data_IF_476864576050
#
_entry.id   IF_476864576050
#
_cell.length_a   1.000
_cell.length_b   1.000
_cell.length_c   1.000
_cell.angle_alpha   90.00
_cell.angle_beta   90.00
_cell.angle_gamma   90.00
#
_symmetry.space_group_name_H-M   'P 1'
#
loop_
_entity.id
_entity.type
_entity.pdbx_description
1 polymer ?
#
# COMPACT_ATOMS: atom_id res chain seq x y z
N UNK A 1 8.99 -16.77 -2.98
CA UNK A 1 10.04 -16.97 -2.46
C UNK A 1 11.07 -16.23 -2.27
N UNK A 2 11.03 -15.84 -0.79
CA UNK A 2 12.66 -15.12 -0.25
C UNK A 2 13.51 -16.06 -0.81
N UNK A 3 15.12 -15.03 -1.64
CA UNK A 3 16.14 -16.17 -1.34
C UNK A 3 17.07 -14.94 -0.49
N UNK A 4 17.90 -15.26 0.17
CA UNK A 4 18.43 -14.41 1.69
C UNK A 4 20.27 -15.08 1.50
N UNK A 5 20.77 -13.50 0.95
CA UNK A 5 22.26 -14.13 0.69
C UNK A 5 22.89 -13.49 1.72
N UNK A 6 24.33 -13.58 2.11
CA UNK A 6 24.96 -13.16 2.70
C UNK A 6 26.24 -13.04 1.90
N UNK A 7 26.87 -11.27 1.69
CA UNK A 7 27.75 -11.15 0.93
C UNK A 7 29.46 -10.83 1.83
N UNK A 8 29.87 -12.09 1.88
CA UNK A 8 31.16 -12.21 2.64
C UNK A 8 32.23 -12.20 1.77
N UNK A 9 32.40 -10.62 1.61
CA UNK A 9 33.44 -9.75 1.30
C UNK A 9 34.24 -9.82 -0.11
N UNK A 10 34.75 -8.69 -0.85
CA UNK A 10 35.20 -8.76 -1.62
C UNK A 10 36.81 -9.51 -2.00
N UNK A 11 36.65 -10.40 -2.91
CA UNK A 11 38.43 -11.04 -3.04
C UNK A 11 38.20 -10.33 -4.70
N UNK A 12 39.85 -9.77 -5.09
CA UNK A 12 40.12 -9.56 -6.05
C UNK A 12 40.92 -10.70 -6.98
N UNK A 13 40.47 -11.44 -7.84
CA UNK A 13 40.69 -12.48 -8.43
C UNK A 13 41.25 -12.18 -9.72
N UNK A 14 42.89 -12.04 -10.65
CA UNK A 14 42.81 -12.13 -12.09
C UNK A 14 42.02 -13.73 -12.36
N UNK A 15 41.10 -13.61 -13.65
CA UNK A 15 40.82 -14.53 -14.48
C UNK A 15 40.66 -14.15 -15.85
N UNK A 16 40.51 -14.84 -16.89
CA UNK A 16 40.71 -14.64 -18.34
C UNK A 16 39.53 -15.39 -18.90
N UNK A 17 38.40 -14.77 -19.53
CA UNK A 17 37.39 -15.21 -19.75
C UNK A 17 37.33 -15.93 -21.40
N UNK A 18 36.41 -16.71 -21.36
CA UNK A 18 36.47 -17.38 -23.14
C UNK A 18 35.13 -17.46 -22.63
N UNK A 19 34.16 -16.70 -23.93
CA UNK A 19 32.98 -17.14 -24.43
C UNK A 19 32.35 -18.02 -24.80
N UNK A 20 31.91 -18.93 -24.08
CA UNK A 20 30.87 -20.25 -24.97
C UNK A 20 29.61 -20.55 -24.46
N UNK A 21 28.39 -20.24 -25.38
CA UNK A 21 27.20 -20.28 -25.20
C UNK A 21 26.80 -21.94 -25.11
N UNK A 22 26.25 -22.51 -23.67
CA UNK A 22 25.57 -23.50 -23.93
C UNK A 22 23.95 -23.41 -23.45
N UNK A 23 23.17 -23.56 -24.03
CA UNK A 23 21.33 -22.96 -23.66
C UNK A 23 21.71 -25.16 -23.14
N UNK A 24 20.99 -24.34 -21.76
CA UNK A 24 20.72 -26.09 -21.05
C UNK A 24 19.36 -25.79 -20.24
N UNK A 25 18.27 -26.19 -20.21
CA UNK A 25 16.68 -26.51 -19.57
C UNK A 25 17.14 -27.68 -18.78
N UNK A 26 16.98 -27.16 -17.31
CA UNK A 26 17.01 -27.44 -16.22
C UNK A 26 17.38 -27.60 -15.17
N UNK A 27 17.13 -27.29 -13.62
CA UNK A 27 17.97 -27.00 -12.33
C UNK A 27 19.14 -27.30 -11.80
N UNK A 28 19.67 -26.03 -11.37
CA UNK A 28 20.70 -26.40 -10.78
C UNK A 28 21.72 -26.03 -11.71
N UNK A 29 22.34 -24.62 -12.29
CA UNK A 29 23.76 -24.57 -12.70
C UNK A 29 24.75 -23.79 -11.43
N UNK A 30 25.39 -24.83 -11.26
CA UNK A 30 26.68 -24.93 -10.58
C UNK A 30 27.69 -24.35 -11.51
N UNK A 31 28.72 -23.49 -11.17
CA UNK A 31 30.43 -23.56 -12.26
C UNK A 31 31.38 -24.49 -11.76
N UNK A 32 31.51 -25.49 -13.32
CA UNK A 32 32.80 -26.56 -12.74
C UNK A 32 33.98 -25.91 -13.28
N UNK A 33 35.10 -26.05 -12.15
CA UNK A 33 36.62 -25.13 -12.35
C UNK A 33 37.05 -26.59 -12.74
N UNK A 34 37.14 -26.57 -14.32
CA UNK A 34 38.82 -27.32 -14.92
C UNK A 34 39.65 -27.20 -14.55
N UNK A 35 40.58 -27.30 -13.92
CA UNK A 35 42.24 -27.49 -13.21
C UNK A 35 42.79 -28.09 -14.75
N UNK A 36 43.23 -27.21 -15.69
CA UNK A 36 43.84 -27.74 -16.66
C UNK A 36 45.33 -26.87 -16.56
N UNK A 37 46.66 -27.52 -17.16
CA UNK A 37 47.78 -26.79 -17.06
C UNK A 37 48.25 -27.01 -18.68
N UNK A 38 48.29 -25.59 -19.06
CA UNK A 38 49.25 -25.56 -19.95
C UNK A 38 49.68 -24.16 -20.74
N UNK A 39 50.73 -23.85 -20.81
CA UNK A 39 51.21 -22.37 -21.13
C UNK A 39 50.98 -22.36 -22.79
N UNK A 40 50.85 -21.09 -23.26
CA UNK A 40 51.35 -20.00 -24.21
C UNK A 40 50.81 -18.63 -24.26
N UNK A 41 51.59 -17.99 -24.61
CA UNK A 41 51.33 -16.39 -25.26
C UNK A 41 50.42 -15.33 -25.72
N UNK A 42 50.90 -14.52 -25.35
CA UNK A 42 50.10 -12.85 -25.84
C UNK A 42 48.48 -12.43 -25.47
N UNK A 43 49.11 -10.98 -24.73
CA UNK A 43 47.99 -10.09 -24.97
C UNK A 43 47.56 -9.85 -23.98
N UNK A 44 47.77 -8.90 -22.41
CA UNK A 44 47.10 -8.85 -21.28
C UNK A 44 46.07 -7.56 -21.67
N UNK A 45 44.68 -7.62 -21.81
CA UNK A 45 43.98 -6.55 -21.40
C UNK A 45 43.25 -6.62 -20.29
N UNK A 46 43.78 -6.01 -19.09
CA UNK A 46 43.28 -6.07 -17.65
C UNK A 46 41.65 -5.73 -17.72
N UNK A 47 41.10 -6.27 -17.86
CA UNK A 47 38.89 -5.93 -17.16
C UNK A 47 39.58 -5.87 -15.75
N UNK A 48 39.02 -5.21 -14.95
CA UNK A 48 38.69 -5.19 -13.24
C UNK A 48 37.32 -5.54 -13.08
N UNK A 49 36.96 -7.10 -12.82
CA UNK A 49 35.84 -7.73 -12.66
C UNK A 49 35.54 -7.39 -11.11
N UNK A 50 34.72 -7.22 -10.62
CA UNK A 50 34.58 -7.35 -9.02
C UNK A 50 33.81 -8.59 -9.25
N UNK A 51 34.36 -10.04 -8.80
CA UNK A 51 33.64 -11.10 -8.21
C UNK A 51 33.01 -10.65 -6.91
N UNK A 52 31.72 -10.85 -6.88
CA UNK A 52 30.81 -11.00 -5.49
C UNK A 52 31.22 -12.64 -5.54
N UNK A 53 31.54 -13.20 -4.54
CA UNK A 53 31.73 -14.37 -3.90
C UNK A 53 29.97 -14.44 -3.31
N UNK A 54 28.57 -15.01 -3.23
CA UNK A 54 27.88 -15.43 -2.83
C UNK A 54 28.03 -16.97 -2.07
N UNK A 55 27.93 -17.31 -0.61
CA UNK A 55 28.04 -18.84 -0.73
C UNK A 55 26.33 -19.09 -0.72
N UNK A 56 25.75 -20.28 -1.41
CA UNK A 56 24.96 -20.98 -0.46
C UNK A 56 25.15 -21.32 0.52
N UNK A 57 24.55 -20.76 2.00
CA UNK A 57 24.35 -21.56 3.26
C UNK A 57 23.26 -22.85 2.95
N UNK A 58 23.88 -23.69 3.05
CA UNK A 58 23.01 -25.33 3.10
C UNK A 58 22.41 -25.19 4.67
N UNK A 59 21.41 -24.90 4.51
CA UNK A 59 20.43 -24.81 5.27
C UNK A 59 18.65 -24.16 4.79
N UNK A 60 17.70 -25.03 4.80
CA UNK A 60 16.20 -24.33 3.73
C UNK A 60 16.08 -23.26 4.45
N UNK A 61 15.61 -22.30 3.56
CA UNK A 61 15.03 -21.14 3.96
C UNK A 61 13.51 -21.21 5.09
N UNK A 62 12.77 -22.44 4.49
CA UNK A 62 12.54 -23.03 6.08
C UNK A 62 12.76 -23.15 7.95
N UNK A 63 13.67 -23.44 7.56
CA UNK A 63 14.55 -22.90 9.04
C UNK A 63 14.32 -21.82 8.99
N UNK A 64 13.46 -21.36 10.23
CA UNK A 64 13.37 -19.90 11.11
C UNK A 64 14.91 -20.08 12.15
N UNK A 65 15.41 -20.85 12.47
CA UNK A 65 16.39 -20.62 12.95
C UNK A 65 17.76 -20.21 12.41
N UNK A 66 18.29 -20.90 11.30
CA UNK A 66 18.75 -19.76 10.64
C UNK A 66 18.64 -18.18 9.94
N UNK A 67 17.47 -18.73 9.56
CA UNK A 67 17.01 -16.92 9.38
C UNK A 67 16.98 -16.50 10.40
N UNK A 68 16.37 -16.73 11.71
CA UNK A 68 17.11 -15.70 12.81
C UNK A 68 18.40 -15.18 13.18
N UNK A 69 19.03 -16.58 12.91
CA UNK A 69 20.39 -15.99 13.57
C UNK A 69 21.17 -15.18 12.12
N UNK A 70 20.91 -14.95 11.09
CA UNK A 70 20.97 -14.22 9.90
C UNK A 70 20.95 -12.95 10.63
N UNK A 71 19.40 -12.60 11.24
CA UNK A 71 19.19 -11.39 11.03
C UNK A 71 19.71 -11.02 12.42
N UNK A 72 20.05 -11.88 13.33
CA UNK A 72 20.96 -11.65 14.93
C UNK A 72 22.33 -11.24 14.06
N UNK A 73 22.81 -11.77 13.92
CA UNK A 73 24.59 -11.46 13.03
C UNK A 73 24.83 -10.25 12.71
N UNK A 74 23.49 -9.91 11.47
CA UNK A 74 23.31 -8.63 10.50
C UNK A 74 23.38 -7.33 11.52
N UNK A 75 22.79 -7.17 12.99
CA UNK A 75 22.55 -6.33 14.03
C UNK A 75 21.31 -5.36 13.54
N UNK A 76 20.51 -5.47 12.40
CA UNK A 76 19.76 -4.95 11.78
C UNK A 76 18.13 -5.37 12.42
N UNK A 77 17.38 -4.67 12.03
CA UNK A 77 15.78 -4.61 12.52
C UNK A 77 15.23 -5.11 10.97
N UNK A 78 14.29 -6.00 11.49
CA UNK A 78 13.31 -6.23 9.90
C UNK A 78 11.98 -5.27 10.08
N UNK A 79 11.73 -5.00 9.12
CA UNK A 79 10.39 -4.12 8.86
C UNK A 79 9.90 -4.44 7.86
N UNK A 80 8.65 -5.08 8.15
CA UNK A 80 7.46 -5.73 7.23
C UNK A 80 6.54 -4.10 6.76
N UNK A 81 6.63 -3.71 5.74
CA UNK A 81 6.47 -2.52 5.36
C UNK A 81 5.05 -3.21 4.38
N UNK A 82 3.64 -2.21 4.06
CA UNK A 82 2.68 -2.58 3.69
C UNK A 82 2.14 -4.00 3.44
N UNK A 83 1.78 -4.12 4.96
CA UNK A 83 1.67 -5.85 5.30
C UNK A 83 0.25 -6.22 4.82
N UNK A 84 -1.22 -4.87 4.46
CA UNK A 84 -2.02 -4.98 4.13
C UNK A 84 -2.59 -5.47 2.52
N UNK A 85 -0.97 -6.04 2.09
CA UNK A 85 -1.22 -6.36 0.70
C UNK A 85 -0.85 -7.52 0.80
N UNK A 86 0.04 -8.28 1.97
CA UNK A 86 -0.19 -9.73 2.06
C UNK A 86 -1.62 -10.40 2.03
N UNK A 87 -1.31 -11.61 1.32
CA UNK A 87 -2.73 -12.25 1.21
C UNK A 87 -2.77 -13.14 2.91
N UNK A 88 -4.42 -13.40 3.09
CA UNK A 88 -4.95 -13.71 4.35
C UNK A 88 -4.76 -15.24 4.69
N UNK A 89 -3.69 -15.71 3.43
CA UNK A 89 -3.59 -16.87 3.70
C UNK A 89 -1.57 -16.55 4.27
N UNK A 90 -0.86 -16.34 3.41
CA UNK A 90 0.53 -16.02 3.94
C UNK A 90 0.43 -15.14 5.23
N UNK A 91 -0.72 -14.00 5.86
CA UNK A 91 -0.94 -13.36 6.97
C UNK A 91 -0.94 -14.36 8.43
N UNK A 92 -1.52 -15.69 8.29
CA UNK A 92 -1.28 -16.59 8.95
C UNK A 92 -0.31 -17.48 9.33
N UNK A 93 0.74 -17.21 8.01
CA UNK A 93 1.88 -17.89 7.57
C UNK A 93 2.57 -17.63 8.90
N UNK A 94 2.61 -15.48 8.70
CA UNK A 94 3.60 -15.08 8.98
C UNK A 94 3.28 -15.12 10.83
N UNK A 95 2.01 -15.16 11.36
CA UNK A 95 1.53 -14.92 12.29
C UNK A 95 2.27 -16.39 13.39
N UNK A 96 2.29 -17.46 12.40
CA UNK A 96 3.08 -18.74 12.98
C UNK A 96 4.35 -18.60 12.98
N UNK A 97 5.13 -18.19 12.05
CA UNK A 97 6.55 -17.70 11.93
C UNK A 97 7.32 -16.93 13.27
N UNK A 98 6.05 -15.50 13.45
CA UNK A 98 6.52 -14.87 14.35
C UNK A 98 6.60 -15.03 15.23
N UNK A 99 6.11 -15.82 16.32
CA UNK A 99 5.97 -16.46 17.23
C UNK A 99 7.47 -17.49 17.41
N UNK A 100 7.77 -18.08 16.74
CA UNK A 100 9.25 -18.77 16.24
C UNK A 100 10.25 -17.94 16.82
N UNK A 101 9.93 -16.93 15.69
CA UNK A 101 11.44 -15.30 15.45
C UNK A 101 11.51 -14.94 16.93
N UNK A 102 10.25 -14.65 17.24
CA UNK A 102 10.46 -14.19 18.86
C UNK A 102 11.14 -14.99 19.55
N UNK A 103 11.07 -16.67 19.89
CA UNK A 103 11.40 -17.12 20.41
C UNK A 103 13.05 -17.17 20.34
N UNK A 104 13.50 -17.25 18.93
CA UNK A 104 15.00 -16.78 18.77
C UNK A 104 15.94 -15.65 19.04
N UNK A 105 15.05 -14.67 19.44
CA UNK A 105 15.12 -13.41 19.92
C UNK A 105 15.30 -12.44 18.96
N UNK A 106 14.56 -12.53 18.04
CA UNK A 106 14.04 -11.92 16.35
C UNK A 106 12.77 -11.21 16.67
N UNK A 107 13.03 -9.33 16.77
CA UNK A 107 11.68 -8.68 16.74
C UNK A 107 11.42 -8.22 15.23
N UNK A 108 10.46 -8.29 15.08
CA UNK A 108 10.07 -7.70 13.53
C UNK A 108 9.16 -6.21 13.97
N UNK A 109 9.26 -5.34 12.85
CA UNK A 109 8.40 -3.98 12.83
C UNK A 109 7.58 -4.68 11.97
N UNK A 110 6.08 -4.53 11.85
CA UNK A 110 5.05 -4.66 10.76
C UNK A 110 4.40 -3.40 10.45
N UNK A 111 4.04 -2.55 9.46
CA UNK A 111 3.43 -1.65 9.24
C UNK A 111 2.75 -1.56 8.00
N UNK A 112 1.48 -1.05 8.15
CA UNK A 112 0.41 -1.51 7.25
C UNK A 112 -1.09 -0.61 7.46
N UNK A 113 -1.66 -0.90 6.71
CA UNK A 113 -3.18 -0.54 6.99
C UNK A 113 -4.20 -1.40 6.87
N UNK A 114 -4.82 -1.66 8.48
CA UNK A 114 -5.77 -2.40 8.82
C UNK A 114 -6.77 -2.12 9.95
N UNK A 115 -8.63 -2.66 9.77
CA UNK A 115 -8.85 -2.16 10.49
C UNK A 115 -9.23 -2.72 11.98
N UNK A 116 -8.70 -4.29 11.67
CA UNK A 116 -8.65 -5.20 12.71
C UNK A 116 -7.76 -4.96 14.20
N UNK A 117 -8.31 -4.57 15.12
CA UNK A 117 -6.55 -4.19 16.33
C UNK A 117 -6.78 -5.87 16.68
N UNK A 118 -5.62 -6.18 16.85
CA UNK A 118 -4.58 -7.37 17.33
C UNK A 118 -4.72 -8.10 16.33
N UNK A 119 -4.97 -8.56 14.78
CA UNK A 119 -5.54 -9.13 14.02
C UNK A 119 -4.00 -10.46 13.82
N UNK A 120 -3.03 -10.02 14.46
CA UNK A 120 -1.98 -11.43 14.11
C UNK A 120 -2.03 -12.32 15.39
N UNK A 121 -2.77 -11.43 16.38
CA UNK A 121 -2.88 -12.75 17.89
C UNK A 121 -4.28 -13.26 17.58
N UNK A 122 -5.11 -12.62 16.65
CA UNK A 122 -6.21 -13.10 16.15
C UNK A 122 -5.96 -14.68 15.12
N UNK A 123 -5.09 -14.39 14.63
CA UNK A 123 -4.64 -15.58 13.62
C UNK A 123 -3.63 -16.65 14.30
N UNK A 124 -2.65 -16.14 15.48
CA UNK A 124 -1.89 -17.09 16.56
C UNK A 124 -1.75 -16.71 18.36
N UNK A 125 -3.00 -16.99 18.54
CA UNK A 125 -3.13 -16.63 20.10
C UNK A 125 -2.15 -16.79 20.55
N UNK A 126 -0.77 -17.77 20.83
CA UNK A 126 0.28 -16.93 21.74
C UNK A 126 1.81 -16.04 21.19
N UNK A 127 1.01 -15.57 19.99
CA UNK A 127 1.25 -14.48 19.77
C UNK A 127 0.90 -12.97 21.57
N UNK A 128 -0.19 -13.50 21.90
CA UNK A 128 -0.87 -12.78 22.99
C UNK A 128 -0.22 -11.99 24.35
N UNK A 129 0.17 -11.26 24.65
CA UNK A 129 1.73 -10.70 25.82
C UNK A 129 2.34 -10.82 24.55
N UNK A 130 2.91 -10.80 23.41
CA UNK A 130 3.96 -10.78 22.93
C UNK A 130 4.17 -9.99 21.81
N UNK A 131 2.94 -9.02 21.29
CA UNK A 131 2.99 -7.74 20.26
C UNK A 131 2.36 -6.99 21.16
N UNK A 132 2.94 -5.60 20.30
CA UNK A 132 2.68 -4.36 20.60
C UNK A 132 1.93 -3.24 19.27
N UNK A 133 0.69 -3.70 19.64
CA UNK A 133 0.22 -2.64 18.42
C UNK A 133 -0.08 -1.66 18.19
N UNK A 134 0.13 -0.43 17.88
CA UNK A 134 0.41 1.09 17.69
C UNK A 134 -0.58 1.19 16.52
N UNK A 135 -2.03 1.76 17.06
CA UNK A 135 -2.73 2.31 15.93
C UNK A 135 -2.65 4.04 15.89
N UNK A 136 -2.14 4.18 14.68
CA UNK A 136 -1.83 5.47 13.92
C UNK A 136 -3.18 6.37 13.63
N UNK A 137 -4.16 7.18 14.61
CA UNK A 137 -5.07 7.96 13.85
C UNK A 137 -4.47 9.23 13.92
N UNK A 138 -4.75 10.33 12.83
CA UNK A 138 -4.07 11.45 12.90
C UNK A 138 -5.17 12.25 13.34
N UNK A 139 -5.38 13.37 14.51
CA UNK A 139 -6.34 14.20 14.68
C UNK A 139 -6.01 15.25 13.87
N UNK A 140 -7.51 16.47 13.97
CA UNK A 140 -6.89 17.86 13.11
C UNK A 140 -5.98 18.58 14.07
N UNK A 141 -5.41 18.43 15.60
CA UNK A 141 -4.70 19.21 16.34
C UNK A 141 -3.08 18.87 15.58
N UNK A 142 -3.30 17.47 15.08
CA UNK A 142 -1.91 17.10 14.95
C UNK A 142 -1.47 17.27 13.37
N UNK A 143 -2.68 17.16 12.26
CA UNK A 143 -2.55 17.67 11.21
C UNK A 143 -1.88 19.37 10.92
N UNK A 144 -2.87 20.24 11.97
CA UNK A 144 -2.48 21.40 12.04
C UNK A 144 -1.07 21.48 12.51
N UNK A 145 -0.13 20.53 13.17
CA UNK A 145 1.11 20.67 13.66
C UNK A 145 1.82 20.23 12.60
N UNK A 146 1.22 19.30 11.66
CA UNK A 146 2.50 19.44 10.30
C UNK A 146 2.06 20.33 9.55
N UNK A 147 1.12 21.15 9.35
CA UNK A 147 1.23 22.31 8.62
C UNK A 147 1.98 24.07 9.25
N UNK A 148 2.50 24.03 10.31
CA UNK A 148 2.61 24.69 11.05
C UNK A 148 4.36 24.18 10.79
N UNK A 149 4.78 23.14 10.96
CA UNK A 149 6.13 22.71 10.63
C UNK A 149 6.61 23.09 9.13
N UNK A 150 5.35 22.78 8.55
CA UNK A 150 5.69 22.92 6.90
C UNK A 150 5.59 24.82 6.61
N UNK A 151 5.28 25.66 7.68
CA UNK A 151 5.15 27.37 7.26
C UNK A 151 6.25 27.99 8.12
N UNK A 152 7.02 27.48 9.12
CA UNK A 152 8.20 27.59 9.65
C UNK A 152 8.97 26.66 8.96
N UNK A 153 8.79 25.72 7.94
CA UNK A 153 10.33 25.07 6.95
C UNK A 153 10.27 26.28 5.82
N UNK A 154 9.06 27.00 5.13
CA UNK A 154 8.83 27.52 3.91
C UNK A 154 8.95 29.31 4.27
N UNK A 155 9.11 29.57 5.41
CA UNK A 155 8.87 30.97 5.92
C UNK A 155 7.40 31.45 5.30
N UNK A 156 6.47 31.18 5.46
CA UNK A 156 4.87 31.37 5.26
C UNK A 156 4.45 31.19 6.23
N UNK A 157 2.88 31.88 5.81
CA UNK A 157 2.06 31.67 7.00
C UNK A 157 0.64 31.51 6.04
N UNK A 158 0.08 30.40 6.47
CA UNK A 158 -1.50 30.35 5.67
C UNK A 158 -2.60 30.72 6.78
N UNK A 159 -3.37 31.24 5.95
CA UNK A 159 -4.37 32.33 6.60
C UNK A 159 -5.54 30.94 7.21
N UNK A 160 -5.49 30.92 8.90
CA UNK A 160 -6.63 30.55 9.40
C UNK A 160 -7.84 29.29 8.76
N UNK A 161 -8.40 30.32 8.20
CA UNK A 161 -9.24 29.41 7.37
C UNK A 161 -9.43 28.71 6.12
N UNK A 162 -7.73 28.74 5.73
CA UNK A 162 -7.65 28.07 4.36
C UNK A 162 -7.11 26.90 5.17
N UNK A 163 -6.59 26.64 6.20
CA UNK A 163 -5.94 25.86 7.36
C UNK A 163 -6.97 25.08 7.56
N UNK A 164 -8.05 25.26 8.11
CA UNK A 164 -9.00 24.76 8.56
C UNK A 164 -9.90 24.05 7.19
N UNK A 165 -9.61 24.59 6.33
CA UNK A 165 -10.76 24.00 5.10
C UNK A 165 -9.38 22.97 4.72
N UNK A 166 -8.23 23.29 4.25
CA UNK A 166 -7.44 21.91 4.11
C UNK A 166 -7.26 20.83 5.09
N UNK A 167 -7.40 20.92 6.39
CA UNK A 167 -7.28 19.62 7.32
C UNK A 167 -8.85 18.94 7.01
N UNK A 168 -9.91 19.67 6.86
CA UNK A 168 -11.27 19.37 7.02
C UNK A 168 -11.26 18.56 5.46
N UNK A 169 -10.55 18.63 4.79
CA UNK A 169 -10.79 17.93 2.86
C UNK A 169 -9.56 16.93 3.28
N UNK A 170 -8.14 17.01 3.92
CA UNK A 170 -7.50 15.86 4.39
C UNK A 170 -8.14 14.88 4.68
N UNK A 171 -9.56 14.53 5.70
CA UNK A 171 -10.19 13.17 6.10
C UNK A 171 -9.50 12.56 6.87
N UNK A 172 -8.78 13.25 7.59
CA UNK A 172 -7.61 12.90 8.46
C UNK A 172 -6.47 12.17 7.36
N UNK A 173 -6.17 12.06 6.57
CA UNK A 173 -5.34 11.32 5.63
C UNK A 173 -4.10 12.55 5.53
N UNK A 174 -2.68 11.98 6.25
CA UNK A 174 -1.76 13.12 6.18
C UNK A 174 -0.61 12.82 4.88
N UNK A 175 -1.25 12.41 3.91
CA UNK A 175 -1.02 12.31 2.10
C UNK A 175 -1.51 12.65 1.81
N UNK A 176 -2.63 13.12 1.76
CA UNK A 176 -3.60 13.78 0.81
C UNK A 176 -3.59 15.55 1.64
N UNK A 177 -3.35 15.77 2.98
CA UNK A 177 -3.04 16.97 3.54
C UNK A 177 -1.88 17.49 2.86
N UNK A 178 -0.66 16.64 2.85
CA UNK A 178 0.82 16.87 2.47
C UNK A 178 0.32 17.33 0.49
N UNK A 179 -0.26 16.55 -0.06
CA UNK A 179 -0.77 17.28 -1.43
C UNK A 179 -1.54 18.45 -1.31
N UNK A 180 -2.55 18.63 -0.89
CA UNK A 180 -3.17 19.56 -0.98
C UNK A 180 -2.00 20.80 -0.86
N UNK A 181 -1.38 21.21 0.21
CA UNK A 181 -0.76 22.08 0.50
C UNK A 181 0.73 22.13 -0.37
N UNK A 182 1.27 21.14 -0.96
CA UNK A 182 2.16 21.15 -1.93
C UNK A 182 1.75 22.05 -3.01
N UNK A 183 0.54 21.27 -3.57
CA UNK A 183 -0.34 21.79 -4.43
C UNK A 183 -0.60 23.73 -4.24
N UNK A 184 -1.02 24.11 -3.36
CA UNK A 184 -1.78 25.21 -2.75
C UNK A 184 -0.28 26.18 -2.63
N UNK A 185 0.89 25.54 -2.41
CA UNK A 185 2.10 26.14 -2.39
C UNK A 185 2.54 26.37 -3.89
N UNK A 186 2.44 25.67 -4.96
CA UNK A 186 2.21 25.20 -6.40
C UNK A 186 2.03 26.64 -6.43
N UNK A 187 0.61 26.90 -6.79
CA UNK A 187 -0.47 27.58 -6.82
C UNK A 187 0.08 28.94 -6.29
N UNK A 188 0.31 29.11 -5.53
CA UNK A 188 0.77 30.63 -4.66
C UNK A 188 2.35 31.18 -5.00
N UNK A 189 2.88 30.48 -6.27
CA UNK A 189 4.60 30.39 -6.17
C UNK A 189 5.36 30.12 -5.16
N UNK A 190 5.46 29.63 -4.03
CA UNK A 190 6.09 29.07 -3.81
C UNK A 190 6.79 27.62 -3.58
N UNK A 191 8.25 27.93 -4.34
CA UNK A 191 8.50 26.64 -4.54
C UNK A 191 10.25 26.20 -3.90
N UNK A 192 10.27 27.42 -2.76
CA UNK A 192 11.60 27.29 -2.16
C UNK A 192 11.49 28.13 -0.88
N UNK A 193 11.82 28.51 0.45
CA UNK A 193 12.33 28.73 1.20
C UNK A 193 11.87 30.25 0.97
N UNK A 194 11.02 31.53 1.50
CA UNK A 194 10.75 32.62 1.44
C UNK A 194 12.01 33.51 2.02
N UNK A 195 12.82 34.94 1.85
CA UNK A 195 13.17 35.47 2.29
C UNK A 195 13.05 36.10 3.90
N UNK A 196 11.75 36.58 3.72
CA UNK A 196 10.70 37.53 4.02
C UNK A 196 9.61 36.51 4.46
N UNK A 197 9.15 36.56 5.86
CA UNK A 197 7.68 35.95 6.12
C UNK A 197 6.89 36.32 4.76
N UNK A 198 6.33 35.19 4.27
CA UNK A 198 5.24 35.38 3.04
C UNK A 198 3.42 34.99 3.24
N UNK A 199 2.60 35.90 3.75
CA UNK A 199 1.68 35.46 4.04
C UNK A 199 1.02 34.74 2.38
N UNK A 200 0.31 33.63 2.70
CA UNK A 200 -1.31 33.05 1.63
C UNK A 200 -2.45 33.12 2.27
N UNK A 201 -3.13 33.80 1.44
CA UNK A 201 -4.25 33.88 1.40
C UNK A 201 -5.32 33.70 0.40
N UNK A 202 -4.69 33.69 -0.68
CA UNK A 202 -5.51 32.97 -2.12
C UNK A 202 -6.39 32.02 -1.96
N UNK A 203 -8.11 32.06 -1.40
CA UNK A 203 -8.34 30.89 -1.95
C UNK A 203 -8.68 30.35 -3.26
N UNK A 204 -8.80 30.93 -4.12
CA UNK A 204 -8.60 30.81 -5.64
C UNK A 204 -7.46 29.84 -6.03
N UNK A 205 -6.32 30.13 -5.65
CA UNK A 205 -5.17 28.73 -5.87
C UNK A 205 -5.13 27.62 -4.96
N UNK A 206 -6.02 27.80 -4.36
CA UNK A 206 -6.60 26.51 -3.11
C UNK A 206 -7.81 26.01 -4.40
N UNK A 207 -8.65 26.23 -4.83
CA UNK A 207 -9.59 25.49 -5.75
C UNK A 207 -8.75 25.16 -6.77
N UNK A 208 -7.88 25.53 -7.33
CA UNK A 208 -6.70 25.06 -8.63
C UNK A 208 -6.06 23.91 -7.90
N UNK A 209 -5.45 23.65 -6.30
CA UNK A 209 -5.17 23.09 -6.51
C UNK A 209 -6.10 21.69 -5.79
N UNK A 210 -6.89 21.79 -5.47
CA UNK A 210 -8.13 21.24 -5.44
C UNK A 210 -8.21 20.22 -6.70
N UNK A 211 -8.69 21.04 -7.63
CA UNK A 211 -9.17 20.60 -9.33
C UNK A 211 -8.08 19.54 -9.82
N UNK A 212 -6.51 20.21 -9.84
CA UNK A 212 -5.37 19.17 -10.08
C UNK A 212 -5.33 18.11 -9.28
N UNK A 213 -5.13 17.91 -7.56
CA UNK A 213 -5.10 16.75 -7.43
C UNK A 213 -7.12 15.89 -8.19
N UNK A 214 -7.65 16.30 -8.23
CA UNK A 214 -9.12 15.74 -8.68
C UNK A 214 -8.87 15.08 -10.03
N UNK A 215 -7.88 15.75 -10.75
CA UNK A 215 -7.80 15.64 -12.03
C UNK A 215 -6.67 14.39 -12.00
N UNK A 216 -5.66 14.49 -11.21
CA UNK A 216 -4.53 12.99 -11.21
C UNK A 216 -5.16 12.21 -10.75
N UNK A 217 -5.98 12.36 -9.91
CA UNK A 217 -6.83 10.71 -9.31
C UNK A 217 -8.36 10.00 -10.17
N UNK A 218 -9.05 11.29 -11.40
CA UNK A 218 -10.00 11.43 -12.11
C UNK A 218 -10.09 9.76 -12.62
N UNK A 219 -9.26 9.19 -13.55
CA UNK A 219 -9.58 7.51 -14.08
C UNK A 219 -9.63 6.93 -12.94
N UNK A 220 -8.78 7.00 -12.19
CA UNK A 220 -8.26 5.71 -11.05
C UNK A 220 -10.28 5.50 -10.41
N UNK A 221 -10.84 6.75 -9.70
CA UNK A 221 -12.21 6.75 -9.37
C UNK A 221 -13.05 6.58 -10.54
N UNK A 222 -13.18 6.86 -11.94
CA UNK A 222 -13.84 6.32 -12.83
C UNK A 222 -13.79 5.00 -13.21
N UNK A 223 -12.64 4.82 -12.76
CA UNK A 223 -12.55 2.86 -13.09
C UNK A 223 -13.11 2.50 -12.24
N UNK A 224 -13.38 3.24 -10.96
CA UNK A 224 -13.86 2.66 -9.60
C UNK A 224 -15.75 2.19 -10.04
N UNK A 225 -15.91 3.85 -10.27
CA UNK A 225 -17.33 3.82 -10.38
C UNK A 225 -18.20 3.43 -11.67
N UNK A 226 -16.85 2.97 -12.48
CA UNK A 226 -17.61 2.11 -14.19
C UNK A 226 -17.39 0.77 -14.55
N UNK A 227 -16.01 0.44 -13.48
CA UNK A 227 -15.65 -1.16 -14.14
C UNK A 227 -15.97 -2.16 -12.88
N UNK A 228 -16.36 -1.35 -11.97
CA UNK A 228 -16.95 -2.53 -10.56
C UNK A 228 -17.96 -2.97 -11.13
N UNK A 229 -19.45 -2.10 -11.42
CA UNK A 229 -20.42 -2.31 -11.57
C UNK A 229 -20.49 -3.57 -12.72
N UNK A 230 -19.44 -3.80 -14.03
CA UNK A 230 -19.56 -4.85 -14.69
C UNK A 230 -19.14 -5.71 -14.24
N UNK A 231 -18.89 -6.52 -13.00
CA UNK A 231 -18.28 -7.66 -12.07
C UNK A 231 -16.79 -8.22 -13.23
N UNK A 232 -17.02 -9.43 -12.43
CA UNK A 232 -16.05 -10.46 -13.58
C UNK A 232 -16.36 -10.97 -14.58
N UNK A 233 -15.52 -11.31 -15.33
CA UNK A 233 -15.25 -11.92 -16.91
C UNK A 233 -17.30 -12.74 -16.61
N UNK A 234 -17.62 -12.51 -17.46
CA UNK A 234 -18.89 -13.64 -18.16
C UNK A 234 -19.94 -13.00 -16.21
N UNK A 235 -19.72 -12.03 -16.06
CA UNK A 235 -21.01 -11.85 -15.20
C UNK A 235 -22.41 -11.28 -15.30
N UNK A 236 -23.09 -12.25 -15.16
CA UNK A 236 -24.41 -12.04 -15.72
C UNK A 236 -25.26 -10.79 -14.80
N UNK A 237 -26.54 -10.00 -15.46
CA UNK A 237 -27.40 -9.14 -15.61
C UNK A 237 -26.90 -8.75 -14.19
N UNK A 238 -27.80 -9.68 -13.31
CA UNK A 238 -28.35 -9.38 -11.95
C UNK A 238 -26.96 -9.50 -10.81
N UNK A 239 -26.00 -9.95 -11.28
CA UNK A 239 -24.47 -9.83 -10.70
C UNK A 239 -23.89 -8.72 -11.09
N UNK A 240 -24.06 -8.17 -12.43
CA UNK A 240 -23.78 -6.57 -12.89
C UNK A 240 -23.89 -5.76 -11.76
N UNK A 241 -25.96 -5.93 -11.77
CA UNK A 241 -26.65 -4.61 -10.79
C UNK A 241 -26.03 -4.88 -9.31
N UNK A 242 -26.04 -6.02 -8.61
CA UNK A 242 -25.83 -6.05 -7.80
C UNK A 242 -23.90 -5.03 -7.19
N UNK A 243 -23.28 -5.39 -7.77
CA UNK A 243 -22.12 -4.85 -8.14
C UNK A 243 -22.31 -3.12 -7.67
N UNK A 244 -23.19 -2.67 -9.20
CA UNK A 244 -23.45 -1.32 -8.85
C UNK A 244 -24.45 -1.16 -7.89
N UNK A 245 -25.20 -1.92 -7.52
CA UNK A 245 -25.96 -1.01 -6.42
C UNK A 245 -25.06 -1.01 -5.10
N UNK A 246 -23.68 -2.33 -5.07
CA UNK A 246 -23.17 -1.63 -3.69
C UNK A 246 -22.45 -0.09 -3.57
N UNK A 247 -22.07 -0.22 -5.18
CA UNK A 247 -20.90 1.02 -5.38
C UNK A 247 -21.91 2.38 -5.03
N UNK A 248 -22.90 2.28 -5.74
CA UNK A 248 -24.00 3.33 -5.39
C UNK A 248 -24.59 3.77 -4.05
N UNK A 249 -24.62 2.67 -3.24
CA UNK A 249 -24.82 3.09 -1.62
C UNK A 249 -23.62 3.46 -0.95
N UNK A 250 -22.07 3.19 -1.83
CA UNK A 250 -21.10 3.54 -0.95
C UNK A 250 -20.80 5.47 -1.32
N UNK A 251 -20.99 5.40 -2.55
CA UNK A 251 -20.58 6.74 -3.19
C UNK A 251 -22.27 7.45 -2.53
N UNK A 252 -22.94 7.44 -2.53
CA UNK A 252 -24.37 8.16 -1.94
C UNK A 252 -24.26 8.12 -0.06
N UNK A 253 -23.90 7.33 0.34
CA UNK A 253 -23.35 7.36 1.52
C UNK A 253 -23.15 9.24 1.87
N UNK A 254 -23.75 9.29 3.67
CA UNK A 254 -23.41 10.48 3.83
C UNK A 254 -21.67 10.60 4.78
N UNK A 255 -20.67 11.62 4.11
CA UNK A 255 -19.47 11.70 4.59
C UNK A 255 -18.77 10.85 6.02
N UNK A 256 -19.79 11.36 6.93
CA UNK A 256 -19.38 10.99 8.42
C UNK A 256 -19.33 9.33 8.44
N UNK A 257 -20.96 8.80 7.83
CA UNK A 257 -20.49 6.89 7.94
C UNK A 257 -19.74 6.48 6.93
N UNK A 258 -18.91 6.99 5.59
CA UNK A 258 -17.83 6.58 5.48
C UNK A 258 -16.88 6.65 5.88
N UNK A 259 -16.49 7.80 6.63
CA UNK A 259 -15.23 7.52 7.68
C UNK A 259 -15.38 6.71 8.52
N UNK A 260 -16.26 6.71 9.05
CA UNK A 260 -17.09 5.53 10.38
C UNK A 260 -16.48 4.20 9.80
N UNK A 261 -16.96 4.07 8.76
CA UNK A 261 -17.45 2.67 8.10
C UNK A 261 -18.73 2.05 7.82
N UNK A 262 -19.74 1.26 7.27
CA UNK A 262 -20.57 1.20 7.00
C UNK A 262 -20.82 -0.62 7.08
N UNK A 263 -21.89 -0.51 8.31
CA UNK A 263 -22.38 -2.04 8.76
C UNK A 263 -23.01 -2.92 8.02
N UNK A 264 -22.68 -3.78 7.51
CA UNK A 264 -23.62 -4.76 7.00
C UNK A 264 -24.64 -4.34 6.50
N UNK A 265 -25.39 -4.92 8.03
CA UNK A 265 -26.95 -4.16 8.08
C UNK A 265 -27.10 -2.79 7.31
N UNK A 266 -26.27 -1.73 7.28
CA UNK A 266 -26.55 -0.23 7.49
C UNK A 266 -26.14 -0.14 5.54
N UNK A 267 -25.47 -1.03 5.14
CA UNK A 267 -24.77 -1.37 3.41
C UNK A 267 -26.28 -2.01 2.72
N UNK A 268 -26.77 -2.74 4.10
CA UNK A 268 -27.62 -3.98 2.93
C UNK A 268 -29.02 -2.78 2.87
N UNK A 269 -29.50 -2.41 3.73
CA UNK A 269 -30.68 -1.45 4.02
C UNK A 269 -30.53 -0.33 3.15
N UNK A 270 -29.65 0.54 2.79
CA UNK A 270 -29.08 1.52 1.54
C UNK A 270 -29.23 0.81 0.15
N UNK A 271 -28.54 -0.76 -0.16
CA UNK A 271 -29.04 -1.36 -1.26
C UNK A 271 -30.57 -1.61 -1.64
N UNK A 272 -31.33 -2.16 -0.55
CA UNK A 272 -32.33 -2.64 -0.44
C UNK A 272 -33.27 -1.24 -0.63
N UNK A 273 -33.43 -0.04 -0.28
CA UNK A 273 -34.05 1.07 -0.53
C UNK A 273 -33.75 1.35 -2.37
N UNK A 274 -32.49 1.25 -2.53
CA UNK A 274 -32.24 2.03 -3.70
C UNK A 274 -33.00 0.42 -5.12
N UNK A 275 -33.07 -0.77 -4.56
CA UNK A 275 -33.50 -1.75 -5.20
C UNK A 275 -34.24 -2.69 -4.47
N UNK A 276 -35.33 -2.67 -4.52
CA UNK A 276 -36.62 -3.76 -3.65
C UNK A 276 -36.22 -4.98 -3.90
N UNK A 277 -35.75 -5.47 -4.61
CA UNK A 277 -35.52 -6.57 -5.20
C UNK A 277 -33.95 -7.23 -5.03
N UNK A 278 -33.43 -6.56 -4.32
CA UNK A 278 -31.79 -6.91 -4.22
C UNK A 278 -31.84 -8.48 -3.34
N UNK A 279 -31.30 -9.19 -3.81
CA UNK A 279 -30.83 -10.16 -2.42
C UNK A 279 -30.04 -10.06 -1.24
N UNK A 280 -30.29 -9.90 -0.30
CA UNK A 280 -29.37 -9.95 0.75
C UNK A 280 -27.68 -11.18 0.53
N UNK A 281 -28.08 -12.45 0.02
CA UNK A 281 -27.16 -12.96 0.01
C UNK A 281 -26.32 -12.99 -1.58
N UNK A 282 -26.66 -12.80 -2.26
CA UNK A 282 -26.33 -12.28 -3.60
C UNK A 282 -24.93 -10.52 -3.03
N UNK A 283 -25.43 -9.78 -2.63
CA UNK A 283 -24.71 -8.52 -1.57
C UNK A 283 -23.10 -9.58 -0.89
N UNK A 284 -23.94 -9.95 -0.46
CA UNK A 284 -22.62 -10.88 0.48
C UNK A 284 -21.81 -11.52 0.19
N UNK A 285 -22.11 -12.15 -1.44
CA UNK A 285 -21.33 -13.08 -1.86
C UNK A 285 -20.62 -12.16 -2.56
N UNK A 286 -21.22 -10.88 -2.95
CA UNK A 286 -19.91 -10.00 -3.71
C UNK A 286 -19.14 -9.35 -2.65
N UNK A 287 -19.60 -8.52 -1.79
CA UNK A 287 -19.09 -8.22 -0.69
C UNK A 287 -17.60 -8.77 -0.37
N UNK A 288 -17.73 -10.22 -0.46
CA UNK A 288 -16.29 -11.49 0.16
C UNK A 288 -15.48 -11.34 -1.29
N UNK A 289 -15.47 -10.45 -2.66
CA UNK A 289 -15.13 -10.10 -3.72
C UNK A 289 -14.82 -8.97 -3.88
N UNK A 290 -15.23 -8.20 -3.46
CA UNK A 290 -15.38 -6.41 -3.69
C UNK A 290 -13.80 -6.34 -4.09
N UNK A 291 -12.61 -6.78 -3.18
CA UNK A 291 -10.94 -6.28 -3.02
C UNK A 291 -10.80 -7.15 -4.63
N UNK A 292 -10.68 -8.13 -4.42
CA UNK A 292 -10.71 -9.15 -5.89
C UNK A 292 -10.60 -8.78 -7.10
N UNK A 293 -12.16 -8.15 -7.05
CA UNK A 293 -12.67 -7.67 -8.14
C UNK A 293 -11.86 -6.19 -8.89
N UNK A 294 -11.61 -5.23 -7.64
CA UNK A 294 -10.95 -3.91 -7.83
C UNK A 294 -9.56 -4.35 -8.63
N UNK A 295 -9.05 -5.35 -7.69
CA UNK A 295 -7.31 -5.61 -8.28
C UNK A 295 -7.61 -6.35 -10.02
N UNK A 296 -8.65 -7.48 -10.18
CA UNK A 296 -8.52 -7.63 -11.39
C UNK A 296 -8.78 -6.68 -12.28
N UNK A 297 -9.88 -5.29 -11.68
CA UNK A 297 -9.72 -4.02 -12.95
C UNK A 297 -8.70 -3.28 -12.74
N UNK A 298 -7.80 -3.55 -12.50
CA UNK A 298 -6.54 -2.58 -12.33
C UNK A 298 -6.73 -1.45 -11.30
N UNK A 299 -7.95 -1.74 -10.64
CA UNK A 299 -8.09 -0.42 -9.43
C UNK A 299 -6.91 -0.48 -8.23
N UNK A 300 -5.46 -0.31 -8.27
CA UNK A 300 -4.68 -0.20 -7.42
C UNK A 300 -4.57 1.28 -7.03
N UNK A 301 -4.08 1.87 -5.18
CA UNK A 301 -4.51 1.02 -4.12
C UNK A 301 -5.84 0.68 -4.60
N UNK A 302 -6.77 -0.74 -3.73
CA UNK A 302 -8.50 -0.64 -3.71
C UNK A 302 -8.74 0.36 -3.26
N UNK A 303 -9.77 1.02 -3.29
CA UNK A 303 -10.92 2.16 -2.74
C UNK A 303 -11.82 1.72 -1.81
N UNK A 304 -12.52 0.74 -1.78
CA UNK A 304 -13.41 -0.09 -0.52
C UNK A 304 -13.25 -1.04 -0.72
N UNK A 305 -13.31 -1.55 0.74
CA UNK A 305 -12.66 -2.73 0.92
C UNK A 305 -14.22 -3.59 2.29
N UNK A 306 -14.24 -4.65 2.42
CA UNK A 306 -15.46 -6.05 3.30
C UNK A 306 -14.56 -6.42 4.21
N UNK A 307 -14.59 -6.49 5.24
CA UNK A 307 -14.11 -7.34 6.32
C UNK A 307 -15.19 -8.14 6.92
N UNK A 308 -15.16 -9.45 7.08
CA UNK A 308 -15.95 -10.57 7.08
C UNK A 308 -16.08 -11.15 8.13
N UNK A 309 -15.48 -10.90 8.90
CA UNK A 309 -15.18 -10.91 10.24
C UNK A 309 -16.02 -9.83 11.00
N UNK A 310 -15.50 -8.70 11.00
CA UNK A 310 -16.54 -7.32 11.70
C UNK A 310 -17.75 -7.36 10.95
N UNK A 311 -18.02 -7.41 9.92
CA UNK A 311 -19.34 -7.29 9.05
C UNK A 311 -19.05 -5.51 8.69
N UNK A 312 -18.02 -5.24 8.28
CA UNK A 312 -17.57 -3.58 7.72
C UNK A 312 -17.34 -3.65 6.41
N UNK A 313 -18.23 -2.69 5.85
CA UNK A 313 -17.39 -2.23 5.01
C UNK A 313 -17.06 -0.95 4.56
N UNK A 314 -15.88 -0.90 4.53
CA UNK A 314 -14.92 0.59 4.56
C UNK A 314 -14.26 0.96 2.85
N UNK A 315 -14.13 2.89 3.45
CA UNK A 315 -13.55 3.30 2.12
C UNK A 315 -11.47 3.04 2.46
N UNK A 316 -11.14 2.12 1.77
CA UNK A 316 -9.62 1.95 2.06
C UNK A 316 -9.23 3.17 1.59
N UNK A 317 -9.45 3.82 0.58
CA UNK A 317 -9.17 5.73 0.02
C UNK A 317 -10.25 6.40 0.46
N UNK A 318 -10.06 7.27 1.44
CA UNK A 318 -10.30 8.49 1.97
C UNK A 318 -10.47 9.58 1.09
N UNK A 319 -9.56 9.70 -0.27
CA UNK A 319 -9.17 10.76 -0.99
C UNK A 319 -10.95 10.62 -2.22
N UNK A 320 -11.16 9.52 -1.79
CA UNK A 320 -12.46 9.00 -2.76
C UNK A 320 -13.64 10.62 -2.30
N UNK A 321 -13.41 10.49 -0.99
CA UNK A 321 -14.20 11.29 -0.40
C UNK A 321 -14.12 13.25 -0.81
N UNK A 322 -12.99 13.80 -1.07
CA UNK A 322 -12.36 14.75 -1.62
C UNK A 322 -12.65 14.93 -3.26
N UNK A 323 -12.00 13.76 -3.85
CA UNK A 323 -12.95 13.84 -5.19
C UNK A 323 -14.18 13.97 -5.76
N UNK A 324 -14.95 13.59 -4.45
CA UNK A 324 -16.37 13.53 -4.88
C UNK A 324 -17.27 14.65 -4.73
N UNK A 325 -16.19 15.57 -3.36
CA UNK A 325 -16.89 16.60 -3.19
C UNK A 325 -16.14 18.01 -4.37
N UNK A 326 -15.12 17.59 -5.36
CA UNK A 326 -14.04 18.90 -5.95
C UNK A 326 -13.92 18.41 -7.38
N UNK A 327 -14.33 17.37 -7.72
CA UNK A 327 -14.07 16.57 -8.89
C UNK A 327 -15.19 16.33 -9.72
N UNK A 328 -16.21 16.55 -9.44
CA UNK A 328 -17.42 16.81 -10.39
C UNK A 328 -17.73 15.48 -10.85
N UNK A 329 -17.70 14.45 -10.23
CA UNK A 329 -17.74 12.98 -11.16
C UNK A 329 -19.05 12.77 -11.60
N UNK A 330 -18.86 11.86 -12.42
CA UNK A 330 -20.58 11.57 -13.45
C UNK A 330 -20.24 9.56 -13.31
N UNK A 331 -22.01 9.22 -12.14
CA UNK A 331 -21.75 7.63 -11.99
C UNK A 331 -22.52 7.11 -13.04
N UNK A 332 -22.13 5.69 -13.22
CA UNK A 332 -22.86 5.24 -14.29
C UNK A 332 -24.69 5.15 -14.04
N UNK A 333 -25.31 5.34 -13.02
CA UNK A 333 -26.42 5.39 -12.71
C UNK A 333 -27.05 7.08 -12.41
N UNK A 334 -26.34 7.90 -12.84
CA UNK A 334 -26.82 9.61 -12.79
C UNK A 334 -27.56 9.50 -14.30
N UNK A 335 -27.51 8.58 -15.27
CA UNK A 335 -28.28 8.84 -16.95
C UNK A 335 -29.44 8.85 -16.39
#
# INVERSE_FOLDING_TARGET
>A
RLEVYQETGKEVGSGREGSVEANLTGSVGVPMVFKGEAELAGSATISSEQKTSLRLFGQDVDDLSFVAKAILDSGKKVILEDFHYVTEEDKKGIAEDLKTLLEYGVSLIIVGTWHEQFMLVGYNGDLNGRIDEIDLVWQDEELKRIIELGEQALNIKIFPDLVDQIIKDANGSVGLLQRILENYCIEEGCYETKQELTHLQDQSKLEKARKKICQQEANRYRLFGWTVPEGFPNSNPATKKVYMRIIQACIEAPELELLAGLTLSSLEEKIVRIDRNANRKSIREALLKIDRLQNEKNINPIIATYNPVTKMFHLADRELLFYRKYGGPKWPWED
#
